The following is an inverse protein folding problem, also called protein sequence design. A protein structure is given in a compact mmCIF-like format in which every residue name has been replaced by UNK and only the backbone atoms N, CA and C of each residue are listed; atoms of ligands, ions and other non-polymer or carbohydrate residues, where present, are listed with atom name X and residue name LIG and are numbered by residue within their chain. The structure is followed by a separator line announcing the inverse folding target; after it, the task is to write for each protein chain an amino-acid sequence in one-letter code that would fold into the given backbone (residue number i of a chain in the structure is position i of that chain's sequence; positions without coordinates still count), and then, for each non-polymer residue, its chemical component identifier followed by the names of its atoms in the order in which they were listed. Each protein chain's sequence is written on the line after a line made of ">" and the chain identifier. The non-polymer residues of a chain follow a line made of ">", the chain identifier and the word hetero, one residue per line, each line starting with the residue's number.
data_IF_546169125941
#
_entry.id   IF_546169125941
#
_cell.length_a   1.000
_cell.length_b   1.000
_cell.length_c   1.000
_cell.angle_alpha   90.00
_cell.angle_beta   90.00
_cell.angle_gamma   90.00
#
_symmetry.space_group_name_H-M   'P 1'
#
loop_
_entity.id
_entity.type
_entity.pdbx_description
1 polymer ?
#
# COMPACT_ATOMS: atom_id res chain seq x y z
N UNK A 1 -1.45 -1.38 25.64
CA UNK A 1 -0.31 -0.32 25.47
C UNK A 1 -0.45 1.32 25.45
N UNK A 2 0.31 1.84 26.49
CA UNK A 2 0.04 3.30 26.17
C UNK A 2 1.53 4.05 25.39
N UNK A 3 0.95 4.72 24.17
CA UNK A 3 2.18 4.61 23.28
C UNK A 3 2.36 6.66 23.57
N UNK A 4 3.13 7.43 22.86
CA UNK A 4 3.19 9.02 22.58
C UNK A 4 2.32 8.78 21.21
N UNK A 5 1.40 9.92 20.69
CA UNK A 5 0.89 10.49 19.69
C UNK A 5 2.20 11.23 18.99
N UNK A 6 2.27 10.76 17.62
CA UNK A 6 3.13 11.54 16.79
C UNK A 6 2.72 11.89 15.79
N UNK A 7 2.87 12.78 15.69
CA UNK A 7 1.84 13.66 13.99
C UNK A 7 3.09 13.51 13.11
N UNK A 8 2.37 13.17 12.18
CA UNK A 8 3.24 12.88 10.48
C UNK A 8 2.16 12.41 9.70
N UNK A 9 3.20 12.17 8.70
CA UNK A 9 2.44 11.35 7.27
C UNK A 9 2.57 9.67 7.68
N UNK A 10 1.26 8.69 7.62
CA UNK A 10 1.72 7.35 7.38
C UNK A 10 2.68 6.68 6.21
N UNK A 11 3.29 5.99 6.34
CA UNK A 11 3.92 5.59 5.13
C UNK A 11 4.00 3.62 5.20
N UNK A 12 3.82 2.89 4.58
CA UNK A 12 4.56 1.30 4.32
C UNK A 12 5.46 1.47 3.23
N UNK A 13 6.44 1.01 3.96
CA UNK A 13 7.85 0.51 3.55
C UNK A 13 8.15 -0.75 3.15
N UNK A 14 8.08 -0.83 2.17
CA UNK A 14 8.11 -2.75 1.35
C UNK A 14 9.35 -3.01 0.77
N UNK A 15 9.49 -4.47 1.22
CA UNK A 15 10.85 -5.03 0.64
C UNK A 15 11.30 -6.21 0.56
N UNK A 16 12.60 -7.00 0.26
CA UNK A 16 13.19 -7.79 0.31
C UNK A 16 14.48 -7.63 0.82
N UNK A 17 15.04 -8.82 1.91
CA UNK A 17 16.59 -8.76 2.12
C UNK A 17 16.98 -9.74 2.09
N UNK A 18 18.09 -9.94 1.16
CA UNK A 18 18.89 -10.83 1.04
C UNK A 18 20.56 -10.71 1.68
N UNK A 19 21.05 -11.48 2.21
CA UNK A 19 22.19 -11.54 2.72
C UNK A 19 22.66 -10.24 3.85
N UNK A 20 21.40 -9.90 4.23
CA UNK A 20 21.36 -8.91 5.07
C UNK A 20 21.35 -7.38 4.36
N UNK A 21 21.44 -7.59 3.24
CA UNK A 21 21.27 -6.12 2.80
C UNK A 21 19.66 -5.75 2.10
N UNK A 22 18.68 -4.64 2.72
CA UNK A 22 17.32 -4.28 2.65
C UNK A 22 17.36 -4.03 0.93
N UNK A 23 16.74 -4.24 0.05
CA UNK A 23 16.00 -3.81 -0.99
C UNK A 23 15.00 -3.13 -0.74
N UNK A 24 14.48 -2.01 -0.57
CA UNK A 24 13.19 -1.18 -0.92
C UNK A 24 12.43 -1.30 -2.25
N UNK A 25 11.41 -1.74 -2.01
CA UNK A 25 10.81 -1.92 -3.81
C UNK A 25 9.78 -0.65 -3.79
N UNK A 26 8.95 -0.86 -2.50
CA UNK A 26 7.83 0.22 -2.75
C UNK A 26 8.19 1.70 -1.10
N UNK A 27 7.87 2.53 -1.39
CA UNK A 27 7.42 3.43 -0.23
C UNK A 27 6.31 4.36 -0.85
N UNK A 28 5.10 3.99 0.14
CA UNK A 28 3.92 3.74 -0.09
C UNK A 28 3.33 5.09 0.93
N UNK A 29 2.36 6.14 0.52
CA UNK A 29 1.82 6.84 1.88
C UNK A 29 0.93 6.08 1.81
N UNK A 30 0.11 5.67 3.20
CA UNK A 30 -0.92 5.35 3.32
C UNK A 30 -2.03 6.76 3.95
N UNK A 31 -3.49 6.29 3.29
CA UNK A 31 -4.60 7.38 3.55
C UNK A 31 -5.50 6.12 4.18
N UNK A 32 -6.58 7.29 4.79
CA UNK A 32 -7.36 6.16 5.99
C UNK A 32 -8.58 7.09 5.72
N UNK A 33 -9.64 6.40 5.80
CA UNK A 33 -11.58 7.03 5.35
C UNK A 33 -11.63 7.73 6.90
N UNK A 34 -11.38 9.06 6.50
CA UNK A 34 -12.21 10.39 7.79
C UNK A 34 -11.21 9.81 9.13
N UNK A 35 -11.52 11.07 10.25
CA UNK A 35 -10.75 11.34 11.21
C UNK A 35 -11.75 10.56 12.14
N UNK A 36 -12.73 9.11 11.96
CA UNK A 36 -13.83 8.66 12.41
C UNK A 36 -13.30 7.43 13.48
N UNK A 37 -13.71 7.17 14.60
CA UNK A 37 -12.79 6.15 15.57
C UNK A 37 -12.36 5.14 15.16
N UNK A 38 -12.46 4.54 13.74
CA UNK A 38 -11.92 3.42 13.02
C UNK A 38 -11.16 3.98 11.81
N UNK A 39 -10.10 3.81 12.02
CA UNK A 39 -8.64 4.42 11.31
C UNK A 39 -8.88 3.01 9.90
N UNK A 40 -9.36 3.08 9.07
CA UNK A 40 -9.70 1.96 7.85
C UNK A 40 -8.66 2.51 7.17
N UNK A 41 -8.21 1.74 6.65
CA UNK A 41 -7.53 2.28 5.13
C UNK A 41 -7.90 2.37 3.91
N UNK A 42 -7.89 3.27 3.60
CA UNK A 42 -8.34 3.64 2.39
C UNK A 42 -8.05 3.07 1.27
N UNK A 43 -5.79 3.54 1.00
CA UNK A 43 -5.40 3.07 -0.03
C UNK A 43 -3.76 3.61 0.12
N UNK A 44 -3.11 3.38 -1.03
CA UNK A 44 -1.84 3.93 -0.63
C UNK A 44 -1.20 4.44 -2.33
N UNK A 45 -1.07 5.79 -2.09
CA UNK A 45 0.34 6.20 -3.31
C UNK A 45 1.40 6.05 -3.07
N UNK A 46 2.24 5.34 -4.29
CA UNK A 46 3.82 5.01 -4.00
C UNK A 46 4.29 6.48 -4.38
N UNK A 47 5.26 6.62 -3.49
CA UNK A 47 5.84 8.08 -3.55
C UNK A 47 7.06 8.15 -4.03
N UNK A 48 6.95 8.64 -4.98
CA UNK A 48 8.25 9.61 -6.12
C UNK A 48 9.73 10.14 -5.66
N UNK A 49 10.89 9.09 -5.97
CA UNK A 49 11.95 9.72 -5.29
C UNK A 49 12.32 10.27 -6.66
N UNK A 50 12.61 11.81 -6.47
CA UNK A 50 12.77 12.68 -7.42
C UNK A 50 14.28 13.40 -6.63
N UNK A 51 14.81 13.87 -8.11
CA UNK A 51 16.16 14.62 -7.56
C UNK A 51 16.14 15.66 -6.62
N UNK A 52 15.15 16.08 -6.07
CA UNK A 52 15.49 17.14 -5.04
C UNK A 52 16.11 16.55 -4.00
N UNK A 53 16.88 17.68 -3.47
CA UNK A 53 17.45 17.85 -1.99
C UNK A 53 16.68 17.10 -1.25
N UNK A 54 15.22 17.46 -1.09
CA UNK A 54 14.42 17.42 0.60
C UNK A 54 14.12 15.62 -0.16
N UNK A 55 13.96 15.28 -1.07
CA UNK A 55 13.65 14.18 -1.39
C UNK A 55 14.49 12.92 -1.02
N UNK A 56 15.99 13.49 -0.95
CA UNK A 56 16.92 12.64 -0.60
C UNK A 56 17.15 12.39 0.29
N UNK A 57 17.08 13.28 1.58
CA UNK A 57 17.20 13.46 2.81
C UNK A 57 15.84 12.71 3.01
N UNK A 58 14.59 12.60 2.52
CA UNK A 58 13.62 11.87 3.12
C UNK A 58 14.06 10.44 3.16
N UNK A 59 14.42 9.90 1.72
CA UNK A 59 14.63 8.55 1.28
C UNK A 59 15.90 8.16 2.41
N UNK A 60 16.62 8.96 1.99
CA UNK A 60 17.79 8.31 3.40
C UNK A 60 17.56 7.99 4.81
N UNK A 61 16.53 8.85 5.38
CA UNK A 61 16.57 8.25 6.43
C UNK A 61 15.45 7.13 6.68
N UNK A 62 14.27 7.03 5.47
CA UNK A 62 13.69 5.67 5.56
C UNK A 62 15.17 4.47 5.28
N UNK A 63 15.80 4.71 4.27
CA UNK A 63 16.89 3.43 4.37
C UNK A 63 17.27 3.36 5.71
N UNK A 64 17.78 4.15 6.40
CA UNK A 64 18.71 4.18 7.67
C UNK A 64 17.47 3.60 8.60
N UNK A 65 16.21 4.09 8.62
CA UNK A 65 15.46 3.26 9.84
C UNK A 65 15.06 2.44 9.46
N UNK A 66 14.45 1.89 8.25
CA UNK A 66 14.61 0.26 7.61
C UNK A 66 15.42 -0.71 8.04
N UNK A 67 16.78 -0.12 7.87
CA UNK A 67 18.28 -1.14 8.05
C UNK A 67 18.36 -0.98 9.40
N UNK A 68 17.85 -0.69 10.48
CA UNK A 68 18.18 -0.15 12.27
C UNK A 68 17.04 -1.09 12.64
N UNK A 69 15.88 -1.08 12.20
CA UNK A 69 14.68 -1.95 12.56
C UNK A 69 14.90 -3.49 11.76
N UNK A 70 15.14 -3.52 10.75
CA UNK A 70 15.64 -5.27 10.28
C UNK A 70 16.96 -5.55 10.98
N UNK A 71 17.87 -4.74 11.53
CA UNK A 71 19.03 -5.64 11.69
C UNK A 71 18.42 -5.57 13.37
N UNK A 72 18.11 -4.80 14.21
CA UNK A 72 17.24 -5.13 15.62
C UNK A 72 16.55 -6.46 15.64
N UNK A 73 15.62 -6.48 14.71
CA UNK A 73 14.78 -7.40 14.61
C UNK A 73 15.40 -9.07 14.15
N UNK A 74 16.80 -9.02 13.90
CA UNK A 74 17.37 -9.51 12.97
C UNK A 74 16.78 -10.87 12.25
N UNK A 75 16.25 -9.64 11.38
CA UNK A 75 15.04 -10.34 9.81
C UNK A 75 16.08 -10.27 8.68
N UNK A 76 16.42 -11.78 8.06
CA UNK A 76 16.96 -11.50 7.00
C UNK A 76 16.67 -12.94 5.76
N UNK A 77 16.96 -12.64 4.58
CA UNK A 77 16.10 -13.08 3.70
C UNK A 77 14.90 -13.39 3.59
N UNK A 78 14.28 -12.94 3.56
CA UNK A 78 12.87 -12.64 4.05
C UNK A 78 12.07 -11.05 3.13
N UNK A 79 10.71 -11.26 2.71
CA UNK A 79 10.06 -10.14 2.87
C UNK A 79 10.38 -8.98 4.00
N UNK A 80 10.00 -7.97 3.75
CA UNK A 80 9.42 -7.19 5.11
C UNK A 80 8.66 -6.18 4.86
N UNK A 81 7.74 -5.52 5.46
CA UNK A 81 7.12 -4.76 5.55
C UNK A 81 7.07 -3.58 6.92
N UNK A 82 7.28 -2.15 6.80
CA UNK A 82 7.18 -1.34 8.03
C UNK A 82 6.25 -0.48 7.55
N UNK A 83 5.55 0.19 8.57
CA UNK A 83 5.06 0.87 9.00
C UNK A 83 6.09 1.90 9.84
N UNK A 84 5.21 3.38 9.38
CA UNK A 84 6.30 4.68 9.64
C UNK A 84 5.86 5.18 9.40
N UNK A 85 5.65 6.35 10.52
CA UNK A 85 4.98 8.44 10.83
C UNK A 85 6.44 8.64 10.72
N UNK A 86 6.31 9.66 9.56
CA UNK A 86 7.74 10.62 8.85
C UNK A 86 7.11 12.28 9.12
N UNK A 87 7.18 12.62 9.50
CA UNK A 87 7.27 14.05 10.05
C UNK A 87 8.46 14.86 8.98
N UNK A 88 8.60 16.15 9.09
CA UNK A 88 9.92 16.79 8.37
C UNK A 88 11.10 16.85 8.88
N UNK A 89 11.09 16.04 9.98
CA UNK A 89 12.60 15.79 10.71
C UNK A 89 12.88 14.58 10.94
N UNK A 90 11.82 13.75 11.09
CA UNK A 90 11.86 12.31 12.10
C UNK A 90 11.08 11.38 11.20
N UNK A 91 11.46 10.20 11.57
CA UNK A 91 11.03 8.81 11.04
C UNK A 91 10.63 8.31 11.94
N UNK A 92 9.79 7.70 12.37
CA UNK A 92 9.49 6.33 13.78
C UNK A 92 8.81 5.31 12.91
N UNK A 93 9.42 4.59 12.92
CA UNK A 93 9.24 2.92 12.83
C UNK A 93 7.83 2.33 13.90
N UNK A 94 6.55 1.90 13.57
CA UNK A 94 5.83 1.69 14.12
C UNK A 94 5.32 0.29 14.28
N UNK A 95 5.41 -0.30 13.13
CA UNK A 95 5.60 -1.58 12.71
C UNK A 95 6.08 -2.64 12.24
N UNK A 96 6.59 -3.41 12.33
CA UNK A 96 7.71 -4.23 11.14
C UNK A 96 7.47 -5.54 10.97
N UNK A 97 7.10 -5.76 10.23
CA UNK A 97 6.76 -7.60 9.69
C UNK A 97 7.43 -8.07 8.46
N UNK A 98 7.05 -9.63 8.42
CA UNK A 98 7.97 -10.13 6.99
C UNK A 98 6.69 -10.77 6.02
N UNK A 99 5.99 -10.40 6.37
CA UNK A 99 4.37 -10.15 5.39
C UNK A 99 4.46 -8.98 4.77
N UNK A 100 4.24 -8.55 3.37
CA UNK A 100 3.50 -7.15 2.60
C UNK A 100 2.78 -7.11 3.00
N UNK A 101 1.91 -5.62 2.99
CA UNK A 101 1.31 -5.16 3.74
C UNK A 101 -0.14 -5.30 2.51
N UNK A 102 -1.37 -5.28 2.97
CA UNK A 102 -2.80 -5.80 2.05
C UNK A 102 -2.75 -4.87 0.34
N UNK A 103 -2.11 -5.96 -0.24
CA UNK A 103 -2.60 -5.96 -1.64
C UNK A 103 -0.93 -4.63 -1.94
N UNK A 104 -0.39 -4.63 -1.73
CA UNK A 104 1.03 -4.38 -1.97
C UNK A 104 1.85 -5.52 -3.34
N UNK A 105 1.46 -6.63 -2.86
CA UNK A 105 2.29 -7.73 -3.87
C UNK A 105 1.51 -7.23 -5.45
N UNK A 106 0.09 -6.62 -5.46
CA UNK A 106 -0.67 -6.16 -6.50
C UNK A 106 0.19 -5.26 -7.38
N UNK A 107 0.21 -3.98 -6.19
CA UNK A 107 1.20 -2.52 -6.61
C UNK A 107 2.51 -2.93 -7.32
N UNK A 108 3.26 -4.27 -6.71
CA UNK A 108 4.56 -3.98 -7.11
C UNK A 108 4.11 -5.00 -8.06
N UNK A 109 3.33 -5.39 -9.05
CA UNK A 109 3.15 -6.48 -10.10
C UNK A 109 2.72 -5.03 -11.43
N UNK A 110 2.21 -4.25 -10.64
CA UNK A 110 1.51 -3.53 -11.81
C UNK A 110 2.71 -2.67 -11.82
N UNK A 111 3.99 -2.40 -10.81
CA UNK A 111 5.16 -1.49 -11.01
C UNK A 111 6.07 -2.33 -12.36
N UNK A 112 5.77 -3.86 -12.35
CA UNK A 112 6.27 -5.02 -12.90
C UNK A 112 7.91 -5.19 -12.29
N UNK A 113 6.90 -5.61 -10.89
CA UNK A 113 7.99 -6.06 -10.21
C UNK A 113 7.31 -7.37 -9.80
N UNK A 114 7.79 -8.87 -9.87
CA UNK A 114 7.63 -10.11 -9.17
C UNK A 114 8.17 -10.52 -8.22
N UNK A 115 7.54 -9.80 -7.29
CA UNK A 115 7.89 -10.65 -5.59
C UNK A 115 8.33 -11.33 -5.80
N UNK A 116 7.75 -12.57 -5.80
CA UNK A 116 7.59 -14.00 -5.74
C UNK A 116 8.75 -14.76 -6.43
N UNK A 117 8.74 -14.07 -7.62
CA UNK A 117 9.96 -14.72 -8.17
C UNK A 117 11.39 -14.39 -7.08
N UNK A 118 11.60 -13.01 -6.48
CA UNK A 118 12.60 -12.44 -6.07
C UNK A 118 12.71 -13.35 -4.73
N UNK A 119 11.48 -13.41 -4.39
CA UNK A 119 11.61 -14.45 -2.66
C UNK A 119 12.04 -15.25 -3.33
N UNK A 120 11.91 -16.48 -4.33
CA UNK A 120 12.13 -17.78 -4.55
C UNK A 120 13.81 -17.69 -4.46
N UNK A 121 14.63 -16.54 -5.36
CA UNK A 121 15.72 -16.43 -5.60
C UNK A 121 16.55 -16.26 -4.68
N UNK A 122 15.77 -15.47 -3.44
CA UNK A 122 16.31 -15.14 -1.91
C UNK A 122 16.47 -16.44 -1.28
N UNK A 123 15.39 -17.52 -0.90
CA UNK A 123 15.17 -19.07 -0.51
C UNK A 123 15.96 -19.94 -1.24
N UNK A 124 16.51 -19.62 -2.57
CA UNK A 124 17.43 -20.36 -3.14
C UNK A 124 19.08 -20.11 -3.14
N UNK A 125 18.86 -19.05 -2.22
CA UNK A 125 20.02 -18.23 -2.21
C UNK A 125 21.12 -17.77 -3.23
N UNK A 126 19.98 -17.51 -4.46
CA UNK A 126 20.71 -16.72 -5.40
C UNK A 126 20.68 -14.95 -4.94
N UNK A 127 21.50 -14.52 -5.79
CA UNK A 127 21.72 -12.83 -5.31
C UNK A 127 20.80 -12.60 -6.54
N UNK A 128 20.02 -11.42 -5.72
CA UNK A 128 18.79 -10.41 -6.35
C UNK A 128 19.82 -9.42 -6.50
N UNK A 129 19.01 -8.28 -7.34
CA UNK A 129 19.39 -7.16 -7.33
C UNK A 129 18.03 -6.09 -7.58
N UNK A 130 18.51 -4.83 -6.93
CA UNK A 130 17.11 -3.66 -7.26
C UNK A 130 17.05 -3.72 -8.66
N UNK A 131 14.70 -4.01 -9.02
CA UNK A 131 14.71 -3.87 -10.03
C UNK A 131 14.56 -2.42 -10.56
N UNK A 132 14.69 -2.25 -11.72
CA UNK A 132 14.66 -0.77 -12.15
C UNK A 132 13.45 -0.43 -12.78
N UNK A 133 13.01 0.46 -11.83
CA UNK A 133 11.22 0.25 -11.86
C UNK A 133 11.36 1.66 -12.16
N UNK A 134 10.09 2.01 -13.23
CA UNK A 134 9.83 3.70 -13.90
C UNK A 134 8.70 4.22 -13.16
N UNK A 135 9.66 5.30 -12.05
CA UNK A 135 9.01 5.67 -11.24
C UNK A 135 8.65 6.89 -11.54
N UNK A 136 8.44 7.09 -12.89
CA UNK A 136 7.84 8.60 -13.69
C UNK A 136 6.37 9.25 -13.34
N UNK A 137 5.82 8.71 -12.75
CA UNK A 137 4.92 8.77 -12.12
C UNK A 137 4.02 7.89 -10.65
N UNK A 138 3.18 8.63 -10.17
CA UNK A 138 3.09 7.76 -8.83
C UNK A 138 1.51 6.91 -8.99
N UNK A 139 1.78 5.90 -8.53
CA UNK A 139 1.23 4.99 -8.46
C UNK A 139 0.30 4.88 -7.56
N UNK A 140 -1.59 4.67 -7.40
CA UNK A 140 -2.02 4.41 -6.46
C UNK A 140 -3.11 3.40 -6.36
N UNK A 141 -3.28 2.79 -5.12
CA UNK A 141 -4.24 1.42 -4.86
C UNK A 141 -4.81 2.53 -4.15
N UNK A 142 -6.30 2.02 -4.50
CA UNK A 142 -7.74 2.51 -3.59
C UNK A 142 -8.62 1.31 -3.28
N UNK A 143 -8.62 1.31 -2.13
CA UNK A 143 -9.97 0.52 -1.58
C UNK A 143 -11.62 1.35 -1.72
N UNK A 144 -12.08 0.13 -2.09
CA UNK A 144 -13.44 0.43 -2.59
C UNK A 144 -14.51 0.51 -1.40
N UNK A 145 -14.97 0.87 -0.53
CA UNK A 145 -15.83 0.48 0.42
C UNK A 145 -17.82 1.47 0.42
N UNK A 146 -18.34 0.68 0.84
CA UNK A 146 -19.67 0.81 0.55
C UNK A 146 -20.02 2.43 1.39
N UNK A 147 -20.66 3.58 1.04
CA UNK A 147 -21.16 4.59 1.51
C UNK A 147 -22.28 4.68 2.79
N UNK A 148 -22.98 3.46 2.24
CA UNK A 148 -24.39 3.33 2.69
C UNK A 148 -24.67 1.48 2.81
N UNK A 149 -25.68 1.11 3.35
CA UNK A 149 -26.28 -0.09 3.25
C UNK A 149 -27.14 -0.09 2.50
N UNK A 150 -26.73 -1.44 1.48
CA UNK A 150 -27.45 -1.72 -0.01
C UNK A 150 -27.01 -2.67 -0.40
N UNK A 151 -27.82 -3.44 -1.52
CA UNK A 151 -27.53 -4.42 -2.69
C UNK A 151 -26.72 -3.81 -3.78
N UNK A 152 -25.30 -4.30 -3.69
CA UNK A 152 -23.99 -4.09 -4.74
C UNK A 152 -24.29 -4.52 -5.88
N UNK A 153 -23.99 -3.52 -6.74
CA UNK A 153 -23.80 -3.49 -8.18
C UNK A 153 -22.79 -2.80 -8.94
N UNK A 154 -22.24 -3.15 -10.05
CA UNK A 154 -21.14 -2.49 -10.55
C UNK A 154 -21.70 -1.66 -11.62
N UNK A 155 -21.08 -0.74 -11.59
CA UNK A 155 -21.23 0.09 -13.07
C UNK A 155 -20.06 0.32 -14.16
N UNK A 156 -20.59 -1.04 -14.97
CA UNK A 156 -19.57 -1.48 -16.04
C UNK A 156 -19.15 -0.56 -16.89
N UNK A 157 -20.41 1.04 -17.48
CA UNK A 157 -19.71 2.05 -18.06
C UNK A 157 -18.56 2.67 -17.44
N UNK A 158 -18.64 3.34 -16.10
CA UNK A 158 -17.47 4.04 -15.71
C UNK A 158 -16.32 2.55 -15.45
N UNK A 159 -16.50 1.06 -15.04
CA UNK A 159 -15.34 0.25 -14.87
C UNK A 159 -14.37 0.64 -16.18
N UNK A 160 -15.25 0.39 -17.66
CA UNK A 160 -14.52 0.27 -18.80
C UNK A 160 -13.89 2.19 -19.23
N UNK A 161 -14.80 3.16 -18.70
CA UNK A 161 -13.84 4.39 -18.95
C UNK A 161 -12.64 4.48 -17.61
N UNK A 162 -12.77 3.52 -16.94
CA UNK A 162 -11.45 3.77 -16.06
C UNK A 162 -10.02 3.69 -16.47
N UNK A 163 -9.06 4.68 -16.42
CA UNK A 163 -7.78 4.91 -16.93
C UNK A 163 -7.01 3.91 -15.89
N UNK A 164 -7.06 2.55 -15.51
CA UNK A 164 -6.38 1.19 -14.28
C UNK A 164 -6.91 0.34 -14.45
N UNK A 165 -6.63 -0.46 -13.28
CA UNK A 165 -6.97 -1.83 -13.17
C UNK A 165 -8.33 -1.65 -11.77
N UNK A 166 -9.53 -2.50 -11.83
CA UNK A 166 -10.86 -2.90 -11.21
C UNK A 166 -10.67 -3.74 -10.65
N UNK A 167 -10.55 -4.18 -9.44
CA UNK A 167 -10.62 -5.66 -8.97
C UNK A 167 -11.90 -5.69 -7.61
N UNK A 168 -13.43 -6.46 -7.72
CA UNK A 168 -13.86 -6.89 -7.13
C UNK A 168 -13.55 -7.92 -6.15
N UNK A 169 -13.82 -7.71 -4.64
CA UNK A 169 -13.88 -8.46 -3.35
C UNK A 169 -15.39 -9.30 -3.30
N UNK A 170 -16.58 -8.28 -3.79
CA UNK A 170 -17.39 -8.62 -3.28
C UNK A 170 -18.31 -8.93 -4.79
N UNK A 171 -19.50 -9.94 -4.81
CA UNK A 171 -20.73 -10.25 -5.94
C UNK A 171 -21.38 -9.24 -6.01
N UNK A 172 -21.76 -8.78 -7.24
CA UNK A 172 -22.90 -7.93 -7.45
C UNK A 172 -24.08 -8.77 -6.95
N UNK A 173 -25.26 -7.80 -6.34
CA UNK A 173 -26.50 -8.99 -5.47
C UNK A 173 -26.37 -9.00 -4.29
N UNK A 174 -25.24 -8.67 -3.68
CA UNK A 174 -24.52 -8.91 -2.08
C UNK A 174 -24.74 -7.53 -1.59
N UNK A 175 -25.81 -7.50 0.00
CA UNK A 175 -25.69 -6.61 0.87
C UNK A 175 -24.43 -6.40 1.17
N UNK A 176 -24.39 -4.96 1.38
CA UNK A 176 -23.53 -4.69 2.25
C UNK A 176 -23.83 -3.23 2.71
N UNK A 177 -22.96 -3.28 3.93
CA UNK A 177 -22.56 -1.90 4.52
C UNK A 177 -21.51 -0.75 4.64
N UNK A 178 -21.80 -0.27 5.71
CA UNK A 178 -20.59 0.89 5.52
C UNK A 178 -19.19 0.32 6.40
N UNK A 179 -18.16 0.08 6.19
CA UNK A 179 -17.48 -0.45 6.79
C UNK A 179 -17.08 -0.29 8.24
N UNK A 180 -16.29 -1.60 8.76
CA UNK A 180 -15.71 -1.45 10.34
C UNK A 180 -14.57 -1.95 10.32
N UNK A 181 -14.12 -2.23 9.03
CA UNK A 181 -12.82 -2.79 9.15
C UNK A 181 -12.36 -3.18 7.50
N UNK A 182 -10.91 -3.08 7.05
CA UNK A 182 -10.60 -3.11 5.98
C UNK A 182 -10.59 -4.64 5.34
N UNK A 183 -10.86 -5.59 6.15
CA UNK A 183 -12.03 -6.79 5.38
C UNK A 183 -13.67 -6.53 4.56
N UNK A 184 -13.93 -5.06 5.04
CA UNK A 184 -15.48 -4.52 4.28
C UNK A 184 -14.72 -4.00 2.66
N UNK A 185 -14.53 -4.45 2.58
CA UNK A 185 -14.01 -3.52 1.54
C UNK A 185 -15.09 -4.40 -0.04
N UNK A 186 -15.37 -4.01 -1.04
CA UNK A 186 -15.74 -4.17 -1.90
C UNK A 186 -15.08 -4.85 -3.46
N UNK A 187 -13.99 -3.85 -3.54
CA UNK A 187 -12.91 -4.25 -4.40
C UNK A 187 -12.07 -2.90 -4.27
N UNK A 188 -10.97 -2.81 -5.07
CA UNK A 188 -10.03 -1.86 -4.95
C UNK A 188 -9.34 -1.72 -6.47
N UNK A 189 -9.00 -0.68 -6.70
CA UNK A 189 -8.08 0.08 -8.08
C UNK A 189 -6.90 0.13 -7.63
N UNK A 190 -6.02 -0.20 -9.09
CA UNK A 190 -4.89 0.93 -9.38
C UNK A 190 -5.01 1.45 -10.96
N UNK A 191 -3.81 2.64 -10.65
CA UNK A 191 -4.28 3.50 -11.44
C UNK A 191 -2.66 4.37 -11.63
N UNK A 192 -2.23 4.80 -12.41
CA UNK A 192 -0.97 5.53 -12.61
C UNK A 192 -1.76 7.27 -12.26
N UNK A 193 -1.36 8.57 -11.60
CA UNK A 193 -1.89 9.41 -10.91
C UNK A 193 -2.90 9.18 -9.33
N UNK A 194 -3.01 9.80 -8.90
CA UNK A 194 -3.85 10.36 -8.15
C UNK A 194 -4.88 10.41 -7.97
N UNK A 195 -6.04 9.18 -8.26
CA UNK A 195 -6.98 8.89 -8.67
C UNK A 195 -8.02 8.84 -7.21
N UNK A 196 -8.61 10.07 -6.98
CA UNK A 196 -9.35 9.64 -5.40
C UNK A 196 -10.17 8.72 -5.93
N UNK A 197 -10.68 7.90 -4.45
CA UNK A 197 -11.69 6.64 -4.91
C UNK A 197 -13.07 7.17 -5.94
N UNK A 198 -12.69 6.40 -6.73
CA UNK A 198 -13.76 6.88 -7.74
C UNK A 198 -15.36 6.32 -7.43
N UNK A 199 -16.14 6.94 -6.73
CA UNK A 199 -17.06 6.42 -6.30
C UNK A 199 -18.54 6.04 -7.03
N UNK A 200 -18.17 6.30 -8.20
CA UNK A 200 -18.86 6.05 -9.97
C UNK A 200 -18.64 4.48 -10.43
N UNK A 201 -17.48 4.12 -9.73
CA UNK A 201 -17.60 2.58 -10.62
C UNK A 201 -18.18 1.49 -9.91
N UNK A 202 -19.76 2.07 -8.65
CA UNK A 202 -20.41 0.79 -8.15
C UNK A 202 -21.96 1.73 -7.70
N UNK A 203 -22.37 1.35 -7.70
CA UNK A 203 -23.88 1.82 -7.21
C UNK A 203 -24.54 0.38 -5.95
N UNK A 204 -25.46 1.27 -5.05
CA UNK A 204 -26.01 0.77 -3.82
C UNK A 204 -27.58 0.53 -4.32
N UNK A 205 -28.42 -0.30 -4.53
CA UNK A 205 -29.70 -0.43 -4.48
C UNK A 205 -30.39 -0.59 -3.23
N UNK A 206 -31.24 0.24 -2.77
CA UNK A 206 -32.28 0.31 -1.91
C UNK A 206 -33.24 -1.05 -1.96
N UNK A 207 -33.08 -2.26 -1.16
CA UNK A 207 -34.01 -3.45 -1.36
C UNK A 207 -34.99 -2.73 -2.18
N UNK A 208 -35.15 -4.28 -2.61
CA UNK A 208 -36.53 -4.29 -3.46
C UNK A 208 -37.70 -4.30 -2.68
#
# INVERSE_FOLDING_TARGET
>A
IIESFIDGDEYSIDGIISKNNPIILSVCKKYSLGKSENFIMSGFTSVKQSSSSKDEVFFERIENATAKALEALKISDSLFSLDIIASRNEVNVVECGILLDCKIDRLLSFMGINIYEMMISVISGQSISSPKVDNSSPISLNFLFANKSGYFQINQDAVDQFKGQVFWEQTPGSLVSKPKSISDILGWTISVEESKPQKELYFLNESV
#
